data_IF_183920195847
#
_entry.id   IF_183920195847
#
_cell.length_a   1.000
_cell.length_b   1.000
_cell.length_c   1.000
_cell.angle_alpha   90.00
_cell.angle_beta   90.00
_cell.angle_gamma   90.00
#
_symmetry.space_group_name_H-M   'P 1'
#
loop_
_entity.id
_entity.type
_entity.pdbx_description
1 polymer ?
#
# COMPACT_ATOMS: atom_id res chain seq x y z
N UNK A 1 19.34 6.04 -11.04
CA UNK A 1 18.37 4.67 -10.01
C UNK A 1 18.01 3.92 -10.79
N UNK A 2 18.43 2.76 -11.12
CA UNK A 2 17.72 1.95 -11.46
C UNK A 2 16.47 0.51 -10.87
N UNK A 3 15.43 0.56 -11.85
CA UNK A 3 14.12 0.29 -11.58
C UNK A 3 14.30 -1.06 -10.98
N UNK A 4 15.35 -1.85 -11.28
CA UNK A 4 15.95 -3.03 -10.31
C UNK A 4 15.81 -3.83 -9.24
N UNK A 5 16.16 -2.97 -8.26
CA UNK A 5 15.85 -2.89 -6.79
C UNK A 5 14.23 -2.71 -6.96
N UNK A 6 13.11 -2.31 -7.66
CA UNK A 6 12.03 -2.20 -7.31
C UNK A 6 10.91 -3.45 -7.88
N UNK A 7 11.87 -3.80 -8.62
CA UNK A 7 11.82 -5.88 -9.25
C UNK A 7 11.69 -6.88 -8.67
N UNK A 8 12.80 -6.59 -8.19
CA UNK A 8 13.70 -7.85 -7.35
C UNK A 8 12.94 -7.61 -5.74
N UNK A 9 12.00 -6.55 -5.33
CA UNK A 9 11.28 -6.53 -4.14
C UNK A 9 10.28 -7.33 -4.17
N UNK A 10 10.08 -7.95 -3.37
CA UNK A 10 8.42 -8.70 -2.66
C UNK A 10 7.37 -7.76 -2.62
N UNK A 11 6.99 -7.39 -4.07
CA UNK A 11 5.22 -6.38 -3.85
C UNK A 11 3.91 -7.23 -3.63
N UNK A 12 3.53 -6.76 -2.29
CA UNK A 12 2.55 -7.40 -1.66
C UNK A 12 1.35 -6.13 -1.66
N UNK A 13 0.35 -7.07 -2.21
CA UNK A 13 -1.31 -5.92 -1.52
C UNK A 13 -1.89 -6.06 -0.11
N UNK A 14 -1.32 -4.72 0.31
CA UNK A 14 -1.49 -5.08 1.88
C UNK A 14 -3.23 -5.28 2.55
N UNK A 15 -4.07 -5.65 1.70
CA UNK A 15 -5.73 -6.32 1.95
C UNK A 15 -5.22 -7.66 2.27
N UNK A 16 -4.54 -8.47 1.24
CA UNK A 16 -4.67 -9.67 0.72
C UNK A 16 -3.51 -10.19 1.07
N UNK A 17 -2.35 -9.80 1.35
CA UNK A 17 -1.15 -10.37 1.39
C UNK A 17 -0.30 -10.91 0.23
N UNK A 18 -1.10 -11.03 -0.84
CA UNK A 18 -0.99 -11.64 -2.38
C UNK A 18 -0.12 -11.04 -2.88
N UNK A 19 0.08 -11.50 -3.85
CA UNK A 19 1.29 -10.80 -4.60
C UNK A 19 0.64 -9.81 -5.33
N UNK A 20 0.96 -8.78 -5.22
CA UNK A 20 0.92 -7.26 -5.79
C UNK A 20 0.33 -7.11 -7.69
N UNK A 21 -0.72 -7.06 -7.93
CA UNK A 21 -1.14 -6.76 -9.56
C UNK A 21 -2.49 -6.36 -9.70
N UNK A 22 -2.67 -5.71 -10.53
CA UNK A 22 -4.20 -6.14 -11.27
C UNK A 22 -4.50 -6.85 -12.20
N UNK A 23 -4.81 -8.08 -12.30
CA UNK A 23 -5.04 -9.07 -12.72
C UNK A 23 -6.38 -8.74 -13.59
N UNK A 24 -6.61 -9.21 -14.70
CA UNK A 24 -8.00 -9.57 -14.78
C UNK A 24 -8.58 -8.21 -15.89
N UNK A 25 -8.24 -8.00 -17.18
CA UNK A 25 -8.62 -6.92 -17.82
C UNK A 25 -10.02 -7.03 -17.99
N UNK A 26 -11.02 -7.68 -17.95
CA UNK A 26 -12.43 -7.84 -18.38
C UNK A 26 -12.68 -7.84 -16.88
N UNK A 27 -12.07 -7.70 -15.46
CA UNK A 27 -13.08 -8.14 -14.28
C UNK A 27 -13.81 -6.95 -13.97
N UNK A 28 -15.23 -6.19 -14.04
CA UNK A 28 -15.50 -5.15 -13.99
C UNK A 28 -15.24 -5.04 -12.29
N UNK A 29 -15.78 -5.65 -11.62
CA UNK A 29 -15.08 -5.90 -10.10
C UNK A 29 -13.81 -5.86 -9.79
N UNK A 30 -13.22 -5.52 -10.22
CA UNK A 30 -11.42 -5.41 -9.85
C UNK A 30 -11.50 -4.80 -8.32
N UNK A 31 -10.92 -5.19 -7.42
CA UNK A 31 -10.12 -4.06 -6.35
C UNK A 31 -9.37 -3.49 -6.95
N UNK A 32 -8.96 -2.63 -5.85
CA UNK A 32 -8.10 -1.34 -5.79
C UNK A 32 -6.93 -1.95 -4.69
N UNK A 33 -6.20 -2.98 -5.36
CA UNK A 33 -5.09 -3.26 -4.28
C UNK A 33 -3.98 -1.86 -4.05
N UNK A 34 -3.53 -2.11 -3.31
CA UNK A 34 -2.43 -1.07 -2.44
C UNK A 34 -1.28 -1.78 -2.30
N UNK A 35 -0.24 -1.90 -3.49
CA UNK A 35 0.88 -2.42 -3.44
C UNK A 35 2.24 -1.75 -2.84
N UNK A 36 2.63 -2.78 -1.74
CA UNK A 36 4.04 -2.23 -1.31
C UNK A 36 4.75 -3.07 -0.98
N UNK A 37 6.33 -3.30 -1.05
CA UNK A 37 7.13 -3.96 -0.11
C UNK A 37 6.34 -4.87 0.51
N UNK A 38 6.80 -6.34 0.58
CA UNK A 38 6.30 -7.65 1.93
C UNK A 38 6.59 -6.71 3.43
N UNK A 39 7.70 -6.10 3.25
CA UNK A 39 8.48 -5.68 4.96
C UNK A 39 7.41 -4.66 5.32
N UNK A 40 7.14 -3.29 4.28
CA UNK A 40 6.23 -2.37 4.26
C UNK A 40 4.69 -3.22 4.98
N UNK A 41 4.15 -3.92 3.91
CA UNK A 41 2.66 -4.61 3.86
C UNK A 41 2.30 -4.93 5.31
N UNK A 42 3.38 -5.88 5.72
CA UNK A 42 3.09 -6.79 6.87
C UNK A 42 3.12 -5.61 8.18
N UNK A 43 3.95 -4.29 7.94
CA UNK A 43 3.68 -3.32 9.24
C UNK A 43 1.95 -2.16 9.12
N UNK A 44 1.66 -2.77 7.94
CA UNK A 44 0.58 -1.92 7.83
C UNK A 44 -0.62 -2.96 8.60
N UNK A 45 -1.60 -2.23 9.30
CA UNK A 45 -2.20 -3.16 10.16
C UNK A 45 -4.18 -3.55 8.89
N UNK A 46 -4.35 -4.80 8.88
CA UNK A 46 -6.00 -4.49 8.18
C UNK A 46 -6.73 -3.71 8.48
N UNK A 47 -6.91 -3.09 9.60
CA UNK A 47 -7.58 -1.86 9.67
C UNK A 47 -7.96 -1.00 9.27
N UNK A 48 -6.26 -0.46 8.95
CA UNK A 48 -5.74 0.51 7.92
C UNK A 48 -5.99 0.00 6.92
N UNK A 49 -5.75 -1.24 6.08
CA UNK A 49 -5.97 -1.59 5.06
C UNK A 49 -7.81 -1.97 4.60
N UNK A 50 -8.50 -1.70 4.99
CA UNK A 50 -9.74 -1.68 5.12
C UNK A 50 -10.12 -0.05 4.65
N UNK A 51 -9.26 0.71 4.94
CA UNK A 51 -9.86 2.47 4.68
C UNK A 51 -9.71 2.42 3.21
N UNK A 52 -9.16 1.37 2.10
CA UNK A 52 -8.65 1.60 0.70
C UNK A 52 -10.01 0.65 0.02
N UNK A 53 -10.97 1.45 -0.22
CA UNK A 53 -12.51 0.89 -0.63
C UNK A 53 -12.57 1.54 -1.75
N UNK A 54 -11.77 2.55 -2.51
CA UNK A 54 -11.48 2.70 -3.95
C UNK A 54 -10.62 3.56 -4.83
N UNK A 55 -10.77 4.16 -5.79
CA UNK A 55 -9.49 4.59 -6.32
C UNK A 55 -8.54 5.32 -5.76
N UNK A 56 -9.16 6.39 -4.79
CA UNK A 56 -8.50 7.28 -4.27
C UNK A 56 -7.59 7.10 -3.33
N UNK A 57 -6.66 7.93 -3.11
CA UNK A 57 -5.30 7.53 -1.95
C UNK A 57 -5.58 7.70 -0.97
N UNK A 58 -5.19 6.69 -0.12
CA UNK A 58 -5.32 6.35 1.49
C UNK A 58 -3.70 7.01 1.81
N UNK A 59 -4.04 7.57 3.30
CA UNK A 59 -2.95 8.14 3.65
C UNK A 59 -2.39 7.41 4.76
N UNK A 60 -1.70 6.03 4.03
CA UNK A 60 -1.34 5.18 5.49
C UNK A 60 -0.23 5.79 6.50
N UNK A 61 0.12 5.04 7.64
CA UNK A 61 0.76 5.14 8.98
C UNK A 61 2.26 5.47 7.95
N UNK A 62 2.61 4.13 7.08
CA UNK A 62 3.82 3.56 6.75
C UNK A 62 3.92 3.85 5.38
N UNK A 63 4.88 5.06 5.01
CA UNK A 63 5.19 5.44 3.57
C UNK A 63 5.70 4.30 2.57
N UNK A 64 5.91 4.23 1.80
CA UNK A 64 6.55 3.39 0.49
C UNK A 64 7.81 3.19 0.63
N UNK A 65 8.38 3.53 1.18
CA UNK A 65 9.30 3.65 1.78
C UNK A 65 9.70 2.93 3.03
N UNK A 66 8.81 2.62 3.96
CA UNK A 66 8.69 1.79 4.69
C UNK A 66 9.34 3.04 6.14
N UNK A 67 8.93 4.36 6.39
CA UNK A 67 9.52 5.55 6.81
C UNK A 67 7.78 5.34 7.60
N UNK A 68 7.71 5.61 8.93
CA UNK A 68 6.40 6.08 9.83
C UNK A 68 6.11 7.32 9.34
N UNK A 69 5.31 7.80 8.95
CA UNK A 69 4.54 9.08 8.89
C UNK A 69 4.75 9.88 10.47
N UNK A 70 5.63 11.02 10.10
CA UNK A 70 5.10 11.63 11.58
C UNK A 70 3.94 12.51 11.63
N UNK A 71 2.78 11.90 12.53
CA UNK A 71 1.23 12.77 12.47
C UNK A 71 1.88 14.34 12.48
N UNK A 72 0.97 15.16 11.77
CA UNK A 72 1.53 16.73 12.02
C UNK A 72 0.84 16.63 13.29
N UNK A 73 1.40 16.77 14.25
CA UNK A 73 1.01 17.82 15.59
C UNK A 73 0.09 19.09 15.07
N UNK A 74 -1.15 19.13 14.82
CA UNK A 74 -1.62 20.18 14.61
C UNK A 74 -0.94 20.90 15.75
N UNK A 75 -0.44 22.13 15.37
CA UNK A 75 -0.31 22.82 16.54
C UNK A 75 -1.53 23.41 16.98
N UNK A 76 -2.26 23.11 17.98
CA UNK A 76 -3.25 24.56 18.45
C UNK A 76 -2.47 25.73 17.81
N UNK A 77 -3.38 26.36 16.81
CA UNK A 77 -3.20 28.09 17.02
C UNK A 77 -4.28 28.43 18.08
#
# INVERSE_FOLDING_TARGET
>A
MSLTKWFKEDWRDVKTGKKCGRSGKEKKSRPYPACRPAKVAKRITKAEARKKTGPKRVNWSVTASGKKRKKKTRARA
#
